data_IF_600027154029
#
_entry.id   IF_600027154029
#
_cell.length_a   1.000
_cell.length_b   1.000
_cell.length_c   1.000
_cell.angle_alpha   90.00
_cell.angle_beta   90.00
_cell.angle_gamma   90.00
#
_symmetry.space_group_name_H-M   'P 1'
#
loop_
_entity.id
_entity.type
_entity.pdbx_description
1 polymer ?
#
# COMPACT_ATOMS: atom_id res chain seq x y z
N UNK A 1 -14.00 -12.56 13.00
CA UNK A 1 -14.66 -12.78 11.92
C UNK A 1 -13.54 -11.69 10.86
N UNK A 2 -12.90 -12.05 9.91
CA UNK A 2 -12.06 -11.02 9.02
C UNK A 2 -12.37 -10.94 7.64
N UNK A 3 -13.07 -10.26 7.10
CA UNK A 3 -13.48 -10.27 5.45
C UNK A 3 -12.74 -8.96 5.03
N UNK A 4 -12.45 -9.37 3.77
CA UNK A 4 -11.45 -8.33 2.60
C UNK A 4 -12.26 -8.21 1.55
N UNK A 5 -12.31 -7.18 1.21
CA UNK A 5 -12.83 -6.75 -0.19
C UNK A 5 -11.77 -6.04 -0.99
N UNK A 6 -11.65 -6.91 -2.12
CA UNK A 6 -10.60 -6.11 -3.36
C UNK A 6 -11.75 -5.75 -4.25
N UNK A 7 -11.52 -4.12 -4.64
CA UNK A 7 -11.67 -3.79 -5.88
C UNK A 7 -10.61 -3.55 -7.09
N UNK A 8 -10.52 -3.89 -7.95
CA UNK A 8 -9.39 -3.47 -8.84
C UNK A 8 -10.65 -2.80 -10.09
N UNK A 9 -9.74 -1.46 -10.45
CA UNK A 9 -10.00 -0.52 -11.94
C UNK A 9 -8.61 -0.70 -12.58
N UNK A 10 -8.20 -0.37 -13.91
CA UNK A 10 -7.24 -0.13 -14.71
C UNK A 10 -5.65 0.65 -13.72
N UNK A 11 -6.44 1.40 -12.89
CA UNK A 11 -5.33 2.36 -12.23
C UNK A 11 -4.96 2.17 -11.10
N UNK A 12 -6.14 1.61 -10.44
CA UNK A 12 -5.81 1.42 -8.82
C UNK A 12 -6.78 0.14 -8.28
N UNK A 13 -6.06 -0.32 -7.10
CA UNK A 13 -6.97 -1.24 -6.43
C UNK A 13 -6.97 -0.68 -4.71
N UNK A 14 -8.48 -0.90 -4.51
CA UNK A 14 -8.88 -0.68 -3.33
C UNK A 14 -9.10 -2.08 -2.29
N UNK A 15 -8.43 -2.06 -1.37
CA UNK A 15 -8.51 -3.11 -0.60
C UNK A 15 -9.10 -2.24 0.97
N UNK A 16 -10.24 -3.17 1.21
CA UNK A 16 -10.86 -2.97 2.45
C UNK A 16 -11.19 -4.19 3.78
N UNK A 17 -10.79 -4.11 4.56
CA UNK A 17 -10.29 -5.27 5.67
C UNK A 17 -12.08 -4.59 6.29
N UNK A 18 -12.85 -5.52 6.52
CA UNK A 18 -13.46 -5.65 7.79
C UNK A 18 -13.54 -6.68 9.26
N UNK A 19 -13.37 -6.18 10.30
CA UNK A 19 -13.47 -7.40 11.32
C UNK A 19 -14.64 -6.91 12.27
N UNK A 20 -14.76 -7.96 12.41
CA UNK A 20 -15.89 -8.23 13.48
C UNK A 20 -15.64 -9.47 14.83
N UNK A 21 -15.90 -9.11 15.86
CA UNK A 21 -15.35 -10.00 16.96
C UNK A 21 -14.91 -9.28 18.34
N UNK A 22 -15.42 -10.39 19.46
CA UNK A 22 -14.67 -8.89 21.02
C UNK A 22 -13.29 -9.13 20.79
N UNK A 23 -12.54 -9.77 19.95
CA UNK A 23 -10.88 -9.18 20.03
C UNK A 23 -10.74 -8.12 19.30
N UNK A 24 -11.53 -7.23 18.71
CA UNK A 24 -11.57 -5.88 18.22
C UNK A 24 -11.89 -5.23 19.17
N UNK A 25 -12.53 -5.16 20.39
CA UNK A 25 -12.70 -4.71 21.64
C UNK A 25 -11.64 -4.64 22.85
N UNK A 26 -10.75 -5.24 22.47
CA UNK A 26 -9.26 -5.70 23.58
C UNK A 26 -7.97 -4.96 22.36
N UNK A 27 -7.98 -5.55 21.64
CA UNK A 27 -6.27 -5.35 20.84
C UNK A 27 -6.92 -4.11 19.33
N UNK A 28 -5.86 -3.81 19.55
CA UNK A 28 -6.05 -2.90 17.86
C UNK A 28 -5.73 -4.07 16.55
N UNK A 29 -6.37 -3.44 15.97
CA UNK A 29 -6.55 -4.22 14.66
C UNK A 29 -5.44 -3.35 13.71
N UNK A 30 -4.45 -4.35 12.90
CA UNK A 30 -3.37 -3.97 12.49
C UNK A 30 -3.27 -4.54 11.14
N UNK A 31 -3.87 -3.63 9.70
CA UNK A 31 -3.69 -4.09 8.46
C UNK A 31 -1.78 -4.00 8.09
N UNK A 32 -1.44 -5.27 7.05
CA UNK A 32 -0.19 -4.58 7.17
C UNK A 32 0.04 -5.05 5.20
N UNK A 33 0.83 -4.07 4.77
CA UNK A 33 1.48 -4.37 3.54
C UNK A 33 2.90 -4.74 3.28
N UNK A 34 3.09 -5.49 2.64
CA UNK A 34 4.56 -5.71 3.00
C UNK A 34 5.39 -5.70 1.71
N UNK A 35 6.29 -5.63 1.69
CA UNK A 35 6.84 -4.43 0.05
C UNK A 35 7.93 -5.47 -0.20
N UNK A 36 8.68 -5.52 -1.63
CA UNK A 36 10.08 -6.27 -2.02
C UNK A 36 11.17 -5.93 -0.99
N UNK A 37 12.29 -6.55 -0.60
CA UNK A 37 13.04 -5.93 0.02
C UNK A 37 14.25 -4.42 -0.60
N UNK A 38 13.99 -4.49 -2.14
CA UNK A 38 14.23 -3.30 -3.18
C UNK A 38 13.69 -1.93 -3.15
N UNK A 39 12.45 -2.05 -2.23
CA UNK A 39 11.75 -1.50 -2.24
C UNK A 39 11.96 -0.06 -0.56
N UNK A 40 12.11 1.18 -1.21
CA UNK A 40 11.94 1.92 -0.07
C UNK A 40 10.47 2.70 0.31
N UNK A 41 10.10 2.75 1.61
CA UNK A 41 8.71 3.21 1.69
C UNK A 41 8.99 4.75 2.59
N UNK A 42 8.17 5.79 2.31
CA UNK A 42 8.37 6.62 3.25
C UNK A 42 6.58 7.06 3.26
N UNK A 43 6.71 7.94 4.43
CA UNK A 43 5.37 8.49 4.57
C UNK A 43 5.45 9.66 4.97
N UNK A 44 4.77 10.92 3.74
CA UNK A 44 4.06 12.34 3.50
C UNK A 44 3.68 12.96 4.62
N UNK A 45 3.53 13.53 5.27
CA UNK A 45 2.70 14.70 6.04
C UNK A 45 1.35 14.21 6.12
N UNK A 46 0.43 13.68 4.79
CA UNK A 46 -0.89 13.62 4.87
C UNK A 46 -1.00 11.93 5.39
N UNK A 47 0.40 10.96 5.89
CA UNK A 47 -0.45 9.53 5.91
C UNK A 47 0.18 8.49 4.81
N UNK A 48 0.07 9.15 3.59
CA UNK A 48 -0.14 8.67 2.17
C UNK A 48 1.48 7.87 2.17
N UNK A 49 1.75 6.42 1.74
CA UNK A 49 2.92 5.88 1.66
C UNK A 49 3.06 5.71 0.04
N UNK A 50 4.30 6.28 -0.15
CA UNK A 50 5.44 6.57 -0.68
C UNK A 50 6.25 5.38 -1.08
N UNK A 51 6.54 3.83 -2.26
CA UNK A 51 7.14 3.26 -2.42
C UNK A 51 7.84 3.51 -3.70
N UNK A 52 9.04 3.80 -3.82
CA UNK A 52 10.07 3.74 -4.73
C UNK A 52 10.73 2.32 -4.73
N UNK A 53 11.64 2.58 -5.96
CA UNK A 53 12.99 1.79 -5.79
C UNK A 53 14.36 2.31 -4.67
N UNK A 54 14.69 1.71 -3.96
CA UNK A 54 16.11 1.92 -3.15
C UNK A 54 16.95 3.09 -4.06
N UNK A 55 17.55 2.47 -5.07
CA UNK A 55 18.75 3.22 -5.90
C UNK A 55 18.48 4.64 -6.24
N UNK A 56 17.19 4.82 -6.51
CA UNK A 56 16.58 5.98 -7.34
C UNK A 56 16.63 7.58 -6.24
N UNK A 57 16.89 8.48 -7.08
CA UNK A 57 16.56 10.12 -7.00
C UNK A 57 15.59 10.07 -5.85
N UNK A 58 15.60 10.76 -4.85
CA UNK A 58 14.42 11.22 -4.07
C UNK A 58 13.11 12.47 -4.92
N UNK A 59 13.18 12.55 -5.66
CA UNK A 59 12.71 13.20 -6.90
C UNK A 59 12.21 12.68 -8.00
N UNK A 60 12.38 11.21 -7.86
CA UNK A 60 11.58 10.60 -9.22
C UNK A 60 10.16 9.81 -8.93
N UNK A 61 9.09 9.94 -9.28
CA UNK A 61 7.93 9.40 -9.35
C UNK A 61 7.86 8.28 -8.17
N UNK A 62 6.95 7.90 -6.93
CA UNK A 62 6.98 6.93 -6.32
C UNK A 62 6.29 5.52 -7.29
N UNK A 63 7.26 4.00 -7.31
CA UNK A 63 6.05 3.17 -8.33
C UNK A 63 5.14 3.26 -7.84
N UNK A 64 4.56 3.09 -6.41
CA UNK A 64 3.10 2.84 -6.24
C UNK A 64 3.04 3.74 -4.72
N UNK A 65 1.85 4.54 -5.11
CA UNK A 65 1.29 5.35 -3.62
C UNK A 65 0.48 4.97 -2.90
N UNK A 66 0.27 4.68 -1.80
CA UNK A 66 -0.82 3.90 -1.02
C UNK A 66 -1.45 4.71 0.05
N UNK A 67 -2.51 4.95 -0.49
CA UNK A 67 -3.23 6.01 0.72
C UNK A 67 -4.42 5.11 1.73
N UNK A 68 -3.88 5.47 2.80
CA UNK A 68 -4.78 4.88 4.46
C UNK A 68 -6.20 5.24 4.66
N UNK A 69 -7.03 4.09 4.36
CA UNK A 69 -8.48 4.27 4.97
C UNK A 69 -8.63 4.03 5.90
N UNK A 70 -9.68 4.71 7.05
CA UNK A 70 -10.16 4.14 8.40
C UNK A 70 -9.37 4.57 9.46
N UNK A 71 -7.89 4.76 8.96
CA UNK A 71 -7.15 5.33 10.06
C UNK A 71 -5.72 6.52 9.67
N UNK A 72 -5.64 6.92 10.62
CA UNK A 72 -4.56 8.05 10.47
C UNK A 72 -2.98 7.36 11.32
N UNK A 73 -3.26 6.58 11.98
CA UNK A 73 -2.15 5.60 12.73
C UNK A 73 -1.58 4.65 11.04
N UNK A 74 -0.25 5.45 10.88
CA UNK A 74 0.08 4.95 9.68
C UNK A 74 1.51 4.68 10.12
N UNK A 75 2.05 3.44 10.10
CA UNK A 75 3.43 3.26 10.31
C UNK A 75 4.50 2.42 9.81
N UNK A 76 5.86 2.22 9.41
CA UNK A 76 6.69 1.21 8.84
C UNK A 76 7.18 0.86 9.62
N UNK A 77 7.43 -0.63 9.82
CA UNK A 77 8.02 -1.74 10.08
C UNK A 77 9.13 -2.45 9.54
N UNK A 78 10.13 -3.56 10.00
CA UNK A 78 11.34 -4.27 9.50
C UNK A 78 10.27 -5.54 9.73
N UNK A 79 10.26 -6.42 9.13
CA UNK A 79 9.74 -7.55 8.63
C UNK A 79 10.52 -8.75 8.17
N UNK A 80 10.88 -9.77 8.17
CA UNK A 80 11.43 -11.11 7.89
C UNK A 80 11.02 -11.23 6.11
N UNK A 81 11.86 -11.17 5.01
CA UNK A 81 11.30 -11.98 3.85
C UNK A 81 12.25 -13.29 3.20
N UNK A 82 11.62 -14.52 2.99
CA UNK A 82 12.25 -15.57 2.77
C UNK A 82 12.45 -16.10 1.55
N UNK A 83 12.70 -14.99 0.51
CA UNK A 83 13.16 -15.36 -1.29
C UNK A 83 13.44 -16.74 -1.65
N UNK A 84 14.33 -17.63 -0.17
CA UNK A 84 14.78 -19.07 -0.57
C UNK A 84 14.63 -19.52 0.48
N UNK A 85 15.19 -20.98 0.64
CA UNK A 85 14.72 -21.39 1.90
C UNK A 85 16.44 -21.61 2.61
N UNK A 86 15.97 -21.03 3.87
CA UNK A 86 17.21 -20.67 4.45
C UNK A 86 18.19 -19.49 4.47
N UNK A 87 17.48 -18.52 3.52
CA UNK A 87 17.94 -17.12 3.31
C UNK A 87 16.71 -16.34 3.81
N UNK A 88 17.14 -15.77 4.79
CA UNK A 88 16.41 -14.53 5.25
C UNK A 88 16.67 -12.93 4.80
N UNK A 89 16.09 -12.22 4.64
CA UNK A 89 16.22 -10.58 3.90
C UNK A 89 15.36 -9.96 4.42
N UNK A 90 15.60 -8.66 5.15
CA UNK A 90 14.48 -7.35 5.75
C UNK A 90 13.94 -6.66 4.79
N UNK A 91 12.62 -6.69 4.92
CA UNK A 91 11.79 -5.72 4.31
C UNK A 91 11.05 -4.50 4.98
N UNK A 92 10.57 -3.72 4.34
CA UNK A 92 9.76 -2.44 5.04
C UNK A 92 8.74 -3.05 4.88
N UNK A 93 7.56 -2.81 5.58
CA UNK A 93 6.29 -3.04 5.89
C UNK A 93 5.48 -2.50 6.49
N UNK A 94 4.74 -1.37 5.82
CA UNK A 94 3.78 -0.46 6.25
C UNK A 94 2.93 -1.45 7.05
N UNK A 95 2.24 -0.85 7.94
CA UNK A 95 0.86 -0.59 9.39
C UNK A 95 -0.11 0.02 9.55
N UNK A 96 -1.31 -0.50 9.41
CA UNK A 96 -2.72 0.20 9.25
C UNK A 96 -3.10 0.13 10.59
N UNK A 97 -3.18 0.95 11.58
CA UNK A 97 -3.32 1.11 13.01
C UNK A 97 -5.03 1.03 12.83
N UNK A 98 -5.67 0.67 13.89
CA UNK A 98 -6.81 1.02 14.62
C UNK A 98 -7.12 0.64 15.75
N UNK A 99 -7.05 1.77 16.70
CA UNK A 99 -7.08 0.92 17.96
C UNK A 99 -8.31 0.42 18.50
N UNK A 100 -8.26 -0.81 19.61
CA UNK A 100 -10.15 -1.42 19.89
C UNK A 100 -11.16 -0.53 20.23
N UNK A 101 -12.02 -1.26 19.41
CA UNK A 101 -13.40 -0.58 19.39
C UNK A 101 -14.26 -1.42 19.46
N UNK A 102 -15.68 -1.35 20.22
CA UNK A 102 -16.54 -1.93 19.56
C UNK A 102 -17.19 -2.13 18.71
N UNK A 103 -17.65 -3.21 18.26
CA UNK A 103 -18.50 -3.47 16.95
C UNK A 103 -18.32 -4.07 15.66
N UNK A 104 -18.13 -3.22 14.42
CA UNK A 104 -17.29 -3.66 13.04
C UNK A 104 -16.07 -2.62 13.31
N UNK A 105 -15.24 -2.69 12.78
CA UNK A 105 -13.62 -2.34 12.90
C UNK A 105 -13.88 -2.04 11.35
N UNK A 106 -13.36 -0.96 10.10
CA UNK A 106 -13.00 -1.24 9.06
C UNK A 106 -12.07 -0.05 9.02
N UNK A 107 -11.20 -0.60 7.97
CA UNK A 107 -9.67 -0.23 7.54
C UNK A 107 -9.50 -0.71 6.50
N UNK A 108 -8.10 -0.01 5.94
CA UNK A 108 -7.45 -0.50 4.48
C UNK A 108 -7.08 0.62 3.70
N UNK A 109 -6.95 0.62 2.54
CA UNK A 109 -5.70 1.44 1.65
C UNK A 109 -6.17 0.83 0.13
N UNK A 110 -5.86 2.30 -0.64
CA UNK A 110 -6.23 2.79 -2.40
C UNK A 110 -4.61 2.36 -2.42
N UNK A 111 -4.42 1.77 -3.48
CA UNK A 111 -2.90 1.45 -4.05
C UNK A 111 -3.10 1.98 -5.58
N UNK A 112 -2.29 2.95 -5.75
CA UNK A 112 -2.22 3.94 -6.70
C UNK A 112 -1.27 3.82 -7.64
N UNK A 113 -0.37 3.07 -8.40
CA UNK A 113 0.07 2.73 -9.10
C UNK A 113 0.76 4.33 -9.84
N UNK A 114 2.43 4.57 -10.14
CA UNK A 114 2.41 5.67 -11.07
C UNK A 114 2.39 4.77 -12.43
N UNK A 115 1.76 5.98 -13.49
CA UNK A 115 2.25 5.31 -14.68
C UNK A 115 1.34 5.24 -15.21
N UNK A 116 -0.34 5.25 -15.01
CA UNK A 116 -1.60 4.30 -14.76
C UNK A 116 -2.12 5.86 -15.61
N UNK A 117 -1.57 6.58 -15.73
CA UNK A 117 -2.42 7.99 -16.66
C UNK A 117 -2.54 7.48 -18.27
N UNK A 118 -3.74 6.73 -18.40
CA UNK A 118 -4.11 6.43 -19.31
C UNK A 118 -3.93 7.45 -20.51
N UNK A 119 -3.44 7.11 -21.86
CA UNK A 119 -3.72 7.98 -23.28
C UNK A 119 -2.53 8.41 -23.87
N UNK A 120 -1.78 7.97 -24.20
CA UNK A 120 0.07 7.78 -25.37
C UNK A 120 -1.19 7.78 -26.85
N UNK A 121 -2.28 8.86 -26.83
CA UNK A 121 -2.63 9.15 -28.43
C UNK A 121 -1.04 8.90 -29.04
N UNK A 122 -1.14 8.14 -29.72
CA UNK A 122 -0.35 8.02 -30.83
C UNK A 122 -0.61 8.73 -31.72
N UNK A 123 -0.04 10.73 -31.96
CA UNK A 123 -0.64 11.06 -32.84
C UNK A 123 0.70 11.56 -34.03
N UNK A 124 1.01 9.95 -34.32
CA UNK A 124 1.54 10.13 -35.79
C UNK A 124 0.73 10.50 -36.85
N UNK A 125 0.46 11.37 -37.32
CA UNK A 125 0.07 12.01 -38.61
C UNK A 125 1.24 12.00 -39.04
N UNK A 126 0.65 11.53 -40.40
CA UNK A 126 1.91 10.97 -41.48
C UNK A 126 1.94 12.45 -42.22
N UNK A 127 3.47 13.16 -42.40
CA UNK A 127 3.40 14.30 -43.24
C UNK A 127 4.33 13.95 -44.12
N UNK A 128 3.73 13.19 -45.46
CA UNK A 128 4.74 12.81 -46.41
C UNK A 128 4.58 14.02 -47.32
N UNK A 129 5.36 14.79 -47.84
CA UNK A 129 6.01 15.37 -48.91
C UNK A 129 6.28 14.90 -50.24
#
# INVERSE_FOLDING_TARGET
>A
QHTRKIVAADDWWLVRDTLRGPDTETEPCISRLHFHPDIAVTIDESGTIRASHRSVADDDPPLLSVHPLGTNDVRTTTTEYFPEFGVAQERQTAELRVGPKSGTTALGYLLAPSGSDGNRYDSSIESEE
#
